data_IF_626074943388
#
_entry.id   IF_626074943388
#
_cell.length_a   1.000
_cell.length_b   1.000
_cell.length_c   1.000
_cell.angle_alpha   90.00
_cell.angle_beta   90.00
_cell.angle_gamma   90.00
#
_symmetry.space_group_name_H-M   'P 1'
#
loop_
_entity.id
_entity.type
_entity.pdbx_description
1 polymer ?
#
# COMPACT_ATOMS: atom_id res chain seq x y z
N UNK A 1 -15.28 2.28 -16.39
CA UNK A 1 -14.35 1.63 -15.37
C UNK A 1 -14.86 1.34 -14.36
N UNK A 2 -14.21 -0.27 -13.63
CA UNK A 2 -14.92 -0.26 -12.48
C UNK A 2 -13.94 -0.44 -11.10
N UNK A 3 -14.13 0.36 -10.11
CA UNK A 3 -13.37 0.65 -9.29
C UNK A 3 -13.84 -0.90 -8.28
N UNK A 4 -12.43 -1.74 -7.77
CA UNK A 4 -12.57 -2.94 -6.89
C UNK A 4 -11.72 -2.56 -5.65
N UNK A 5 -12.28 -2.18 -4.40
CA UNK A 5 -12.11 -2.31 -3.31
C UNK A 5 -11.51 -3.50 -2.35
N UNK A 6 -10.70 -3.90 -1.91
CA UNK A 6 -10.30 -4.91 -1.10
C UNK A 6 -9.60 -4.43 0.23
N UNK A 7 -10.43 -4.60 1.69
CA UNK A 7 -9.67 -4.73 2.94
C UNK A 7 -8.76 -5.39 3.09
N UNK A 8 -8.00 -5.00 4.47
CA UNK A 8 -7.12 -5.65 5.06
C UNK A 8 -7.27 -7.38 5.06
N UNK A 9 -9.20 -7.57 5.33
CA UNK A 9 -8.91 -9.22 5.30
C UNK A 9 -9.11 -9.97 4.13
N UNK A 10 -8.71 -9.25 2.84
CA UNK A 10 -9.20 -9.26 1.22
C UNK A 10 -7.59 -9.60 0.86
N UNK A 11 -6.41 -8.82 1.59
CA UNK A 11 -5.41 -8.75 1.02
C UNK A 11 -4.54 -9.91 2.64
N UNK A 12 -5.42 -10.16 3.31
CA UNK A 12 -4.15 -10.83 4.56
C UNK A 12 -3.30 -12.45 4.66
N UNK A 13 -3.00 -12.70 3.27
CA UNK A 13 -2.55 -13.72 3.06
C UNK A 13 -2.39 -14.25 1.57
N UNK A 14 -1.39 -14.92 1.06
CA UNK A 14 -1.19 -15.34 -0.21
C UNK A 14 -2.33 -15.70 -1.08
N UNK A 15 -3.22 -16.82 -0.23
CA UNK A 15 -4.43 -17.24 -0.88
C UNK A 15 -5.05 -16.02 -1.57
N UNK A 16 -5.70 -15.31 -0.29
CA UNK A 16 -6.54 -14.26 -0.39
C UNK A 16 -6.26 -13.44 -1.43
N UNK A 17 -5.04 -13.38 -1.71
CA UNK A 17 -4.05 -12.21 -2.85
C UNK A 17 -4.04 -13.03 -3.98
N UNK A 18 -3.78 -14.39 -3.96
CA UNK A 18 -4.54 -15.18 -5.80
C UNK A 18 -5.66 -14.88 -5.77
N UNK A 19 -6.95 -14.86 -4.51
CA UNK A 19 -8.39 -14.53 -5.12
C UNK A 19 -8.88 -13.38 -5.43
N UNK A 20 -8.02 -11.97 -5.46
CA UNK A 20 -8.26 -10.82 -5.54
C UNK A 20 -7.76 -10.86 -6.73
N UNK A 21 -6.39 -11.60 -7.07
CA UNK A 21 -6.22 -11.09 -8.90
C UNK A 21 -7.11 -12.11 -9.55
N UNK A 22 -7.66 -13.31 -9.43
CA UNK A 22 -8.42 -13.77 -9.93
C UNK A 22 -10.21 -12.55 -10.74
N UNK A 23 -10.48 -12.37 -9.04
CA UNK A 23 -11.25 -11.29 -9.29
C UNK A 23 -11.12 -10.43 -10.23
N UNK A 24 -9.95 -9.47 -10.44
CA UNK A 24 -9.07 -8.75 -11.32
C UNK A 24 -9.54 -9.29 -13.05
N UNK A 25 -8.66 -10.34 -12.61
CA UNK A 25 -8.57 -11.10 -14.31
C UNK A 25 -10.19 -11.33 -14.90
N UNK A 26 -11.40 -12.06 -14.07
CA UNK A 26 -12.34 -12.12 -14.67
C UNK A 26 -13.07 -10.70 -15.22
N UNK A 27 -12.97 -9.33 -14.23
CA UNK A 27 -13.05 -8.36 -14.74
C UNK A 27 -12.78 -7.64 -15.54
N UNK A 28 -11.09 -7.70 -16.02
CA UNK A 28 -10.71 -7.10 -16.84
C UNK A 28 -11.06 -8.07 -18.23
N UNK A 29 -11.90 -8.80 -18.16
CA UNK A 29 -12.21 -9.91 -19.67
C UNK A 29 -13.92 -8.52 -20.24
N UNK A 30 -14.48 -8.09 -19.55
CA UNK A 30 -15.44 -6.84 -20.08
C UNK A 30 -15.10 -5.47 -20.24
N UNK A 31 -14.25 -4.81 -19.13
CA UNK A 31 -13.87 -3.46 -18.69
C UNK A 31 -12.72 -3.20 -18.14
N UNK A 32 -11.99 -1.68 -18.27
CA UNK A 32 -11.07 -1.95 -17.17
C UNK A 32 -11.13 -1.64 -15.87
N UNK A 33 -10.18 -1.80 -15.33
CA UNK A 33 -10.00 -2.63 -13.50
C UNK A 33 -9.17 -1.08 -12.84
N UNK A 34 -9.99 -0.85 -11.78
CA UNK A 34 -8.99 -0.41 -10.74
C UNK A 34 -8.96 -0.68 -9.17
N UNK A 35 -7.93 -1.22 -9.06
CA UNK A 35 -8.10 -2.03 -7.75
C UNK A 35 -7.47 -1.10 -6.95
N UNK A 36 -8.27 -0.67 -5.69
CA UNK A 36 -7.37 -0.02 -4.05
C UNK A 36 -7.67 -1.35 -3.13
N UNK A 37 -6.43 -1.09 -2.36
CA UNK A 37 -5.91 -2.34 -1.48
C UNK A 37 -5.87 -1.37 -0.39
N UNK A 38 -5.85 -2.14 0.86
CA UNK A 38 -5.67 -1.89 2.08
C UNK A 38 -4.51 -2.46 2.92
N UNK A 39 -3.64 -2.13 3.73
CA UNK A 39 -2.91 -2.70 4.51
C UNK A 39 -3.44 -4.07 4.89
N UNK A 40 -1.97 -5.12 4.89
CA UNK A 40 -2.33 -6.26 5.45
C UNK A 40 -3.09 -5.98 7.36
N UNK A 41 -4.17 -7.20 7.51
CA UNK A 41 -4.72 -6.77 8.89
C UNK A 41 -3.20 -6.98 9.71
N UNK A 42 -3.69 -5.94 10.74
CA UNK A 42 -3.20 -5.53 11.72
C UNK A 42 -2.24 -4.71 11.90
N UNK A 43 -1.36 -4.66 10.94
CA UNK A 43 0.15 -3.49 10.36
C UNK A 43 -0.64 -2.15 10.47
N UNK A 44 -1.62 -1.77 10.07
CA UNK A 44 -2.05 -0.26 10.50
C UNK A 44 -1.98 -0.32 11.94
N UNK A 45 -2.85 -1.02 12.76
CA UNK A 45 -2.42 -0.68 14.33
C UNK A 45 -0.79 -0.81 14.44
N UNK A 46 -0.21 -1.83 13.78
CA UNK A 46 1.17 -2.17 14.53
C UNK A 46 1.80 -0.93 14.57
N UNK A 47 1.85 -0.09 13.05
CA UNK A 47 2.18 0.87 12.54
C UNK A 47 2.29 1.92 13.90
N UNK A 48 1.29 2.61 13.73
CA UNK A 48 0.46 3.26 14.81
C UNK A 48 1.05 3.54 16.21
N UNK A 49 0.80 1.93 16.59
CA UNK A 49 1.38 2.01 17.81
C UNK A 49 2.94 2.03 17.95
N UNK A 50 3.69 1.32 17.01
CA UNK A 50 5.46 1.64 16.49
C UNK A 50 5.56 3.17 16.90
N UNK A 51 4.96 4.01 16.58
CA UNK A 51 4.64 5.50 16.43
C UNK A 51 4.80 5.92 17.98
N UNK A 52 3.64 5.68 18.57
CA UNK A 52 3.76 6.01 20.15
C UNK A 52 4.91 5.50 20.79
N UNK A 53 5.30 3.93 20.89
CA UNK A 53 6.67 3.91 21.52
C UNK A 53 7.60 4.14 20.97
N UNK A 54 7.56 4.46 19.88
CA UNK A 54 9.07 5.58 19.76
C UNK A 54 8.88 6.61 20.03
N UNK A 55 7.65 7.45 20.02
CA UNK A 55 7.93 8.43 20.64
C UNK A 55 8.11 8.84 22.16
N UNK A 56 7.69 7.92 22.78
CA UNK A 56 7.99 7.56 24.17
C UNK A 56 9.51 6.56 24.26
N UNK A 57 10.45 6.99 23.12
CA UNK A 57 11.79 6.25 22.87
C UNK A 57 12.07 4.78 23.43
N UNK A 58 10.85 4.08 23.37
CA UNK A 58 11.05 2.71 23.74
C UNK A 58 11.90 1.94 22.57
N UNK A 59 12.26 0.39 22.33
CA UNK A 59 12.80 0.18 21.45
C UNK A 59 11.70 -0.24 20.45
N UNK A 60 11.43 -0.07 19.44
CA UNK A 60 10.71 -0.36 18.05
C UNK A 60 10.85 -1.91 17.06
N UNK A 61 12.02 -2.16 17.54
CA UNK A 61 12.71 -3.51 16.59
C UNK A 61 11.73 -4.46 16.40
N UNK A 62 11.05 -4.82 17.06
CA UNK A 62 9.95 -6.04 17.52
C UNK A 62 8.96 -5.35 16.34
N UNK A 63 8.44 -4.60 15.85
CA UNK A 63 7.70 -3.77 15.25
C UNK A 63 7.99 -3.47 13.98
N UNK A 64 9.31 -3.18 13.73
CA UNK A 64 9.84 -3.29 12.27
C UNK A 64 10.04 -4.89 12.20
N UNK A 65 10.14 -6.03 12.83
CA UNK A 65 11.12 -7.02 12.51
C UNK A 65 9.40 -7.84 11.97
N UNK A 66 8.17 -7.57 12.77
CA UNK A 66 7.24 -7.82 12.42
C UNK A 66 6.12 -7.56 11.29
N UNK A 67 6.45 -6.33 11.11
CA UNK A 67 6.41 -5.53 9.48
C UNK A 67 7.06 -6.13 8.50
N UNK A 68 8.32 -6.22 8.91
CA UNK A 68 9.69 -7.18 6.91
C UNK A 68 8.82 -8.78 7.40
N UNK A 69 8.54 -9.33 8.57
CA UNK A 69 8.33 -10.78 8.41
C UNK A 69 6.28 -11.19 7.73
N UNK A 70 5.89 -10.33 8.01
CA UNK A 70 4.68 -10.12 7.59
C UNK A 70 4.77 -10.22 5.71
N UNK A 71 5.35 -8.86 5.36
CA UNK A 71 5.03 -8.92 3.94
C UNK A 71 6.01 -9.73 3.22
N UNK A 72 7.13 -10.21 3.91
CA UNK A 72 8.34 -11.43 3.64
C UNK A 72 7.95 -12.80 3.27
N UNK A 73 6.85 -13.03 4.65
CA UNK A 73 6.55 -14.62 4.26
C UNK A 73 5.24 -14.77 3.55
N UNK A 74 4.54 -13.18 3.07
CA UNK A 74 3.48 -13.22 2.01
C UNK A 74 4.34 -13.56 0.52
N UNK A 75 5.34 -13.26 0.44
CA UNK A 75 6.22 -12.77 -1.18
C UNK A 75 6.61 -14.07 -0.83
N UNK A 76 7.34 -14.86 -0.28
CA UNK A 76 7.66 -16.22 0.25
C UNK A 76 6.35 -17.71 -0.64
N UNK A 77 5.08 -17.11 0.44
CA UNK A 77 4.27 -17.96 -0.12
C UNK A 77 3.62 -18.40 -1.48
N UNK A 78 4.00 -16.60 -2.19
CA UNK A 78 3.87 -16.35 -3.53
C UNK A 78 4.64 -16.89 -4.35
N UNK A 79 6.08 -17.36 -4.13
CA UNK A 79 7.24 -17.79 -4.75
C UNK A 79 6.95 -18.51 -6.17
N UNK A 80 5.76 -19.01 -6.17
CA UNK A 80 5.45 -20.35 -7.32
C UNK A 80 5.11 -19.74 -8.46
N UNK A 81 4.19 -18.71 -7.65
CA UNK A 81 3.26 -17.84 -8.36
C UNK A 81 4.04 -16.56 -9.19
N UNK A 82 5.46 -16.33 -8.55
CA UNK A 82 5.85 -15.92 -9.22
C UNK A 82 7.14 -15.87 -10.00
N UNK A 83 7.76 -14.82 -11.05
CA UNK A 83 9.01 -15.58 -12.12
C UNK A 83 10.47 -14.27 -11.45
N UNK A 84 11.51 -14.51 -11.57
CA UNK A 84 12.46 -13.60 -11.04
C UNK A 84 12.84 -12.51 -11.67
N UNK A 85 11.61 -12.05 -12.75
CA UNK A 85 11.44 -10.63 -13.07
C UNK A 85 10.39 -10.10 -12.05
N UNK A 86 9.61 -10.35 -11.48
CA UNK A 86 8.84 -10.10 -10.21
C UNK A 86 9.00 -10.42 -8.83
N UNK A 87 10.09 -11.52 -8.86
CA UNK A 87 10.57 -11.72 -7.84
C UNK A 87 11.28 -11.12 -6.72
N UNK A 88 12.73 -10.09 -7.61
CA UNK A 88 13.63 -9.51 -7.52
C UNK A 88 13.17 -7.99 -6.57
N UNK A 89 12.12 -7.20 -7.39
CA UNK A 89 11.83 -6.11 -7.58
C UNK A 89 10.66 -5.61 -6.47
N UNK A 90 9.91 -7.02 -6.36
CA UNK A 90 8.99 -7.16 -5.16
C UNK A 90 9.90 -7.28 -3.76
N UNK A 91 11.19 -8.09 -3.48
CA UNK A 91 11.74 -8.16 -2.32
C UNK A 91 12.44 -6.68 -2.17
N UNK A 92 13.43 -6.09 -3.24
CA UNK A 92 13.90 -4.89 -2.99
C UNK A 92 12.91 -3.31 -2.45
N UNK A 93 11.99 -3.58 -3.45
CA UNK A 93 10.42 -3.04 -2.66
C UNK A 93 10.18 -3.11 -1.37
N UNK A 94 10.03 -4.00 -0.88
CA UNK A 94 9.28 -4.49 0.98
C UNK A 94 10.56 -4.06 1.60
N UNK A 95 12.00 -4.08 0.98
CA UNK A 95 13.32 -4.01 1.99
C UNK A 95 13.17 -2.62 2.02
N UNK A 96 13.22 -2.18 1.15
CA UNK A 96 12.95 -0.09 1.05
C UNK A 96 12.32 0.22 1.86
N UNK A 97 10.81 0.11 1.86
CA UNK A 97 9.69 0.36 2.89
C UNK A 97 9.95 -0.50 4.08
N UNK A 98 10.75 -1.32 4.45
CA UNK A 98 10.98 -1.41 5.82
C UNK A 98 12.16 -0.79 6.30
N UNK A 99 13.31 -0.11 5.55
CA UNK A 99 14.17 0.89 5.54
C UNK A 99 13.32 2.30 5.66
N UNK A 100 12.53 2.73 5.51
CA UNK A 100 11.54 4.01 5.82
C UNK A 100 11.07 3.64 6.86
N UNK A 101 10.37 2.76 7.15
CA UNK A 101 9.96 2.64 8.08
C UNK A 101 11.02 3.13 9.68
N UNK A 102 11.84 2.09 9.62
CA UNK A 102 12.99 2.42 10.51
C UNK A 102 13.64 4.01 10.92
N UNK A 103 13.70 4.42 9.57
CA UNK A 103 14.03 5.76 9.70
C UNK A 103 13.48 6.74 10.38
N UNK A 104 11.92 6.55 9.48
CA UNK A 104 10.93 7.40 10.22
C UNK A 104 10.62 7.00 12.02
N UNK A 105 10.74 5.92 12.10
CA UNK A 105 10.43 5.75 13.54
C UNK A 105 11.69 5.80 14.36
N UNK A 106 13.09 5.97 13.71
CA UNK A 106 14.29 6.54 14.66
C UNK A 106 14.49 7.79 14.48
N UNK A 107 13.72 8.89 13.68
CA UNK A 107 13.49 10.13 13.62
C UNK A 107 12.71 10.47 14.75
N UNK A 108 11.68 9.95 14.73
CA UNK A 108 10.25 10.14 16.14
C UNK A 108 11.05 9.84 17.19
N UNK A 109 11.64 8.55 17.59
CA UNK A 109 12.76 8.25 19.06
C UNK A 109 13.24 9.35 18.93
N UNK A 110 14.34 9.62 18.35
CA UNK A 110 15.26 10.66 18.73
C UNK A 110 14.42 11.97 18.82
N UNK A 111 13.58 12.90 18.46
CA UNK A 111 12.98 13.97 18.35
C UNK A 111 11.91 13.57 19.83
N UNK A 112 11.62 12.80 20.17
CA UNK A 112 10.79 12.26 21.56
C UNK A 112 9.36 13.06 20.77
N UNK A 113 9.15 13.17 19.11
CA UNK A 113 7.84 13.88 18.97
C UNK A 113 7.11 12.96 17.75
N UNK A 114 6.47 13.27 17.62
CA UNK A 114 5.07 12.50 15.75
C UNK A 114 4.40 13.37 15.79
N UNK A 115 4.97 14.09 14.64
CA UNK A 115 4.12 14.87 14.05
C UNK A 115 2.59 14.02 13.26
N UNK A 116 1.80 14.27 13.37
CA UNK A 116 0.89 14.32 12.36
C UNK A 116 0.77 13.74 11.13
N UNK A 117 1.58 14.70 10.16
CA UNK A 117 1.79 14.10 9.08
C UNK A 117 3.01 13.06 8.61
N UNK A 118 3.83 12.68 9.88
CA UNK A 118 5.00 11.28 10.45
C UNK A 118 4.06 9.90 10.31
N UNK A 119 3.04 10.46 11.23
CA UNK A 119 2.04 9.20 11.66
C UNK A 119 1.09 9.13 10.59
N UNK A 120 0.50 9.76 9.59
CA UNK A 120 0.16 9.82 8.05
C UNK A 120 0.85 8.94 7.61
N UNK A 121 2.04 9.23 7.23
CA UNK A 121 3.40 8.55 6.56
C UNK A 121 3.45 7.66 6.86
N UNK A 122 3.69 6.96 8.32
CA UNK A 122 3.90 5.46 9.01
C UNK A 122 3.14 4.80 8.52
N UNK A 123 1.78 5.36 8.51
CA UNK A 123 0.49 4.30 8.50
C UNK A 123 0.33 3.72 7.06
N UNK A 124 0.08 5.17 5.98
CA UNK A 124 0.27 4.61 4.56
C UNK A 124 1.33 3.40 3.98
N UNK A 125 2.33 2.62 5.38
CA UNK A 125 3.50 2.13 4.28
C UNK A 125 2.93 0.56 4.17
N UNK A 126 2.07 0.51 5.01
CA UNK A 126 1.23 -0.99 4.87
C UNK A 126 0.16 -1.13 3.97
N UNK A 127 -0.41 0.28 2.94
CA UNK A 127 -1.07 0.30 1.70
C UNK A 127 -0.33 -0.08 0.55
N UNK A 128 1.03 0.59 0.66
CA UNK A 128 2.15 0.58 -0.25
C UNK A 128 2.73 -1.03 -0.08
N UNK A 129 3.11 -1.74 1.01
CA UNK A 129 3.52 -2.99 0.87
C UNK A 129 2.43 -4.03 0.24
N UNK A 130 1.46 -3.76 0.69
CA UNK A 130 -0.02 -4.54 0.04
C UNK A 130 0.01 -4.44 -1.41
N UNK A 131 0.14 -2.88 -2.06
CA UNK A 131 -0.14 -2.82 -3.43
C UNK A 131 1.49 -3.82 -4.09
N UNK A 132 2.53 -3.31 -3.08
CA UNK A 132 3.81 -4.16 -3.93
C UNK A 132 3.45 -5.98 -4.23
N UNK A 133 2.82 -6.36 -3.39
CA UNK A 133 2.66 -7.68 -3.35
C UNK A 133 1.63 -7.93 -4.55
N UNK A 134 0.30 -7.02 -4.47
CA UNK A 134 -1.07 -7.32 -5.39
C UNK A 134 0.17 -7.46 -7.02
N UNK A 135 0.44 -6.18 -6.89
CA UNK A 135 1.41 -5.97 -8.78
C UNK A 135 2.08 -6.99 -9.10
N UNK A 136 3.13 -7.14 -8.07
CA UNK A 136 3.91 -8.61 -8.55
C UNK A 136 2.95 -9.47 -8.85
N UNK A 137 2.00 -9.88 -8.18
CA UNK A 137 1.27 -11.23 -8.35
C UNK A 137 0.18 -10.87 -9.81
N UNK A 138 -0.18 -9.53 -9.97
CA UNK A 138 -0.78 -9.29 -11.79
C UNK A 138 0.35 -9.36 -12.18
N UNK A 139 1.16 -8.58 -12.53
CA UNK A 139 2.29 -8.85 -13.12
C UNK A 139 3.21 -10.41 -13.95
N UNK A 140 3.14 -11.46 -12.88
CA UNK A 140 3.10 -12.99 -13.16
C UNK A 140 1.87 -13.42 -13.44
N UNK A 141 0.88 -12.70 -13.89
CA UNK A 141 -0.20 -13.39 -14.56
C UNK A 141 -0.31 -12.73 -15.98
N UNK A 142 0.49 -12.04 -16.35
CA UNK A 142 0.22 -11.36 -17.71
C UNK A 142 -0.58 -9.94 -18.11
N UNK A 143 -0.75 -9.44 -16.79
CA UNK A 143 -1.56 -8.27 -16.17
C UNK A 143 -0.54 -7.22 -16.29
N UNK A 144 -0.67 -5.81 -17.02
CA UNK A 144 0.00 -4.87 -16.54
C UNK A 144 -0.35 -3.99 -15.71
N UNK A 145 -0.54 -4.17 -14.65
CA UNK A 145 -1.24 -2.95 -13.35
C UNK A 145 -0.41 -1.46 -13.47
N UNK A 146 -0.69 -0.43 -13.93
CA UNK A 146 -0.46 0.71 -13.17
C UNK A 146 -0.45 1.34 -12.03
N UNK A 147 0.50 1.69 -11.45
CA UNK A 147 0.16 2.17 -10.11
C UNK A 147 0.44 3.22 -10.07
N UNK A 148 -0.53 3.61 -9.31
CA UNK A 148 -1.05 5.09 -8.90
C UNK A 148 -0.69 5.17 -7.35
N UNK A 149 -0.22 6.23 -7.31
CA UNK A 149 0.33 7.13 -6.31
C UNK A 149 -0.87 8.26 -6.09
N UNK A 150 -1.79 7.70 -4.77
CA UNK A 150 -2.46 8.59 -4.24
C UNK A 150 -2.44 10.10 -3.79
N UNK A 151 -1.08 10.61 -3.25
CA UNK A 151 -0.63 12.12 -3.07
C UNK A 151 -0.87 12.27 -4.78
N UNK A 152 -0.70 11.81 -5.46
CA UNK A 152 -0.90 12.85 -6.96
C UNK A 152 -2.43 13.02 -7.26
N UNK A 153 -3.36 11.97 -7.27
CA UNK A 153 -4.61 11.66 -7.19
C UNK A 153 -5.73 12.26 -6.53
N UNK A 154 -5.54 12.19 -4.71
CA UNK A 154 -6.45 12.31 -3.86
C UNK A 154 -5.67 13.74 -2.86
N UNK A 155 -5.86 14.81 -3.70
CA UNK A 155 -5.80 16.00 -3.04
C UNK A 155 -6.73 16.32 -2.05
N UNK A 156 -6.18 16.58 -0.73
CA UNK A 156 -6.66 16.53 0.41
C UNK A 156 -6.37 17.67 1.08
N UNK A 157 -6.98 18.18 2.32
CA UNK A 157 -6.91 19.91 2.76
C UNK A 157 -6.99 19.63 4.29
N UNK A 158 -6.45 20.10 5.26
CA UNK A 158 -6.43 20.44 6.93
C UNK A 158 -5.69 19.37 7.38
N UNK A 159 -6.48 18.66 8.64
CA UNK A 159 -5.34 17.77 8.92
C UNK A 159 -4.84 16.36 8.56
N UNK A 160 -3.39 16.29 8.81
CA UNK A 160 -2.95 15.16 7.91
C UNK A 160 -3.88 13.89 8.66
N UNK A 161 -4.37 13.73 9.46
CA UNK A 161 -4.59 12.49 10.00
C UNK A 161 -6.53 12.42 10.32
N UNK A 162 -6.81 13.48 9.29
CA UNK A 162 -8.07 13.21 9.53
C UNK A 162 -8.81 14.33 8.04
N UNK A 163 -7.72 14.22 6.90
CA UNK A 163 -7.83 15.41 5.86
C UNK A 163 -9.66 15.36 4.91
N UNK A 164 -9.42 16.26 5.14
CA UNK A 164 -10.49 16.34 4.03
C UNK A 164 -10.31 16.55 2.35
N UNK A 165 -10.89 15.63 1.92
CA UNK A 165 -10.70 15.55 0.08
C UNK A 165 -11.48 16.41 -0.62
N UNK A 166 -10.87 16.91 -1.52
CA UNK A 166 -10.74 17.96 -2.42
C UNK A 166 -11.13 17.81 -3.42
N UNK A 167 -12.89 17.47 -3.33
CA UNK A 167 -13.80 16.39 -4.48
C UNK A 167 -13.24 17.03 -5.81
N UNK A 168 -13.29 18.24 -6.08
CA UNK A 168 -13.32 19.09 -7.94
C UNK A 168 -12.19 18.48 -8.11
N UNK A 169 -10.76 19.12 -7.23
CA UNK A 169 -9.80 18.76 -7.96
C UNK A 169 -8.95 17.32 -8.25
N UNK A 170 -9.35 16.21 -7.09
CA UNK A 170 -9.80 15.23 -7.49
C UNK A 170 -10.12 14.58 -8.62
N UNK A 171 -11.66 15.31 -8.95
CA UNK A 171 -12.01 15.20 -10.30
C UNK A 171 -11.42 15.04 -11.33
N UNK A 172 -10.72 16.48 -11.29
CA UNK A 172 -9.70 16.93 -12.00
C UNK A 172 -8.46 16.60 -12.52
N UNK A 173 -7.77 15.99 -11.33
CA UNK A 173 -6.44 15.22 -11.49
C UNK A 173 -7.20 13.71 -12.25
N UNK A 174 -8.16 12.90 -11.79
CA UNK A 174 -8.35 11.73 -11.93
C UNK A 174 -8.94 11.64 -13.29
N UNK A 175 -9.34 12.52 -13.91
CA UNK A 175 -10.36 12.62 -15.44
C UNK A 175 -8.94 11.91 -16.29
N UNK A 176 -7.80 12.28 -16.34
CA UNK A 176 -6.81 11.35 -17.61
C UNK A 176 -7.00 9.84 -16.77
N UNK A 177 -7.00 9.20 -15.86
CA UNK A 177 -6.96 8.22 -15.81
C UNK A 177 -8.36 7.51 -16.04
N UNK A 178 -9.17 8.37 -15.45
CA UNK A 178 -10.50 7.59 -15.26
C UNK A 178 -11.19 7.27 -17.21
N UNK A 179 -11.04 8.42 -18.45
CA UNK A 179 -11.10 8.62 -19.62
C UNK A 179 -10.67 8.17 -20.31
N UNK A 180 -9.15 7.91 -20.55
CA UNK A 180 -8.33 7.36 -21.85
C UNK A 180 -6.98 6.40 -21.16
N UNK A 181 -7.31 6.02 -19.88
CA UNK A 181 -5.94 5.52 -19.17
C UNK A 181 -5.89 4.01 -19.22
N UNK A 182 -4.91 3.39 -18.49
CA UNK A 182 -4.53 2.45 -18.53
C UNK A 182 -5.62 1.29 -18.04
N UNK A 183 -5.35 -0.33 -18.68
CA UNK A 183 -6.63 -1.35 -18.71
C UNK A 183 -6.97 -1.97 -16.87
N UNK A 184 -5.89 -1.24 -16.29
CA UNK A 184 -5.57 -2.13 -15.26
C UNK A 184 -4.79 -1.45 -14.49
N UNK A 185 -5.19 -0.47 -13.20
CA UNK A 185 -4.87 0.38 -12.42
C UNK A 185 -4.93 -0.10 -10.96
N UNK A 186 -3.62 0.04 -10.22
CA UNK A 186 -3.62 -0.12 -8.86
C UNK A 186 -3.13 0.67 -7.72
N UNK A 187 -3.84 1.17 -6.80
CA UNK A 187 -3.46 2.39 -6.07
C UNK A 187 -3.86 1.94 -4.24
N UNK A 188 -2.14 2.26 -3.79
CA UNK A 188 -3.19 2.02 -2.11
C UNK A 188 -3.98 2.94 -1.64
N UNK A 189 -5.01 2.42 -0.52
CA UNK A 189 -6.08 3.01 -0.43
C UNK A 189 -5.48 3.68 0.84
N UNK A 190 -6.60 4.45 1.50
CA UNK A 190 -6.39 5.21 3.17
C UNK A 190 -5.82 6.97 2.84
N UNK A 191 -4.55 7.02 2.53
CA UNK A 191 -3.89 8.28 2.25
C UNK A 191 -4.28 8.94 0.92
N UNK A 192 -3.96 10.25 0.82
CA UNK A 192 -3.61 11.30 0.00
C UNK A 192 -2.46 12.49 -0.12
N UNK A 193 -2.53 13.31 -0.63
CA UNK A 193 -1.60 14.39 -0.21
C UNK A 193 -2.27 15.70 -0.38
N UNK A 194 -1.51 17.09 -0.10
CA UNK A 194 -1.66 18.23 -0.24
C UNK A 194 -1.36 19.05 -2.08
#
# INVERSE_FOLDING_TARGET
>A
MRVMKFGGTSVGDAERMRGVVALVEEARKTERVMVVASAVSGITNLLVEAARVAQEGEPVQEACARFDETHSAIARALSADLKPAQTRPLAEGLVALGAELRGLLQGVGLLRECSPSVLAHLSGLGERASCLLLAALLEARGLAPVSVDPRQVLVCTGDPLQATPRAEEIRARFAPLRDGGPGLLLMPGFFGGD
#
